data_IF_577933792531
#
_entry.id   IF_577933792531
#
_cell.length_a   1.000
_cell.length_b   1.000
_cell.length_c   1.000
_cell.angle_alpha   90.00
_cell.angle_beta   90.00
_cell.angle_gamma   90.00
#
_symmetry.space_group_name_H-M   'P 1'
#
loop_
_entity.id
_entity.type
_entity.pdbx_description
1 polymer ?
#
# COMPACT_ATOMS: atom_id res chain seq x y z
N UNK A 1 -0.34 -10.77 8.70
CA UNK A 1 0.71 -9.67 9.02
C UNK A 1 0.78 -8.21 9.53
N UNK A 2 1.43 -7.63 10.02
CA UNK A 2 1.22 -6.25 10.51
C UNK A 2 0.66 -5.41 9.15
N UNK A 3 0.03 -4.61 9.40
CA UNK A 3 0.06 -2.93 8.45
C UNK A 3 0.78 -2.35 8.98
N UNK A 4 1.14 -1.48 7.33
CA UNK A 4 2.26 -0.41 7.91
C UNK A 4 1.75 0.71 6.75
N UNK A 5 1.43 2.11 7.24
CA UNK A 5 0.85 2.93 6.39
C UNK A 5 2.44 4.10 6.02
N UNK A 6 2.79 3.94 4.80
CA UNK A 6 4.04 4.58 4.11
C UNK A 6 3.36 5.88 3.64
N UNK A 7 4.57 6.99 4.03
CA UNK A 7 4.26 8.07 3.39
C UNK A 7 5.64 8.02 2.48
N UNK A 8 5.33 8.74 1.21
CA UNK A 8 6.11 9.31 0.29
C UNK A 8 5.91 10.55 -0.28
N UNK A 9 6.76 11.18 -0.58
CA UNK A 9 7.01 12.60 -1.35
C UNK A 9 7.94 12.23 -2.93
N UNK A 10 7.05 12.80 -3.32
CA UNK A 10 7.99 12.61 -5.04
C UNK A 10 8.12 14.12 -5.44
N UNK A 11 9.57 14.08 -6.04
CA UNK A 11 10.06 15.27 -6.81
C UNK A 11 9.43 15.93 -8.21
N UNK A 12 8.45 14.64 -8.65
CA UNK A 12 7.93 15.28 -9.63
C UNK A 12 6.22 14.71 -9.92
N UNK A 13 5.33 14.65 -10.26
CA UNK A 13 3.97 13.90 -9.94
C UNK A 13 4.16 12.94 -9.99
N UNK A 14 3.08 12.28 -9.26
CA UNK A 14 2.75 10.67 -8.92
C UNK A 14 2.71 9.57 -10.51
N UNK A 15 3.60 9.28 -11.15
CA UNK A 15 3.04 8.06 -11.85
C UNK A 15 1.74 7.40 -11.39
N UNK A 16 0.71 7.36 -12.59
CA UNK A 16 -0.80 6.65 -11.98
C UNK A 16 -0.97 5.64 -13.23
N UNK A 17 0.10 5.23 -13.80
CA UNK A 17 -0.41 4.65 -14.98
C UNK A 17 -0.15 3.06 -14.60
N UNK A 18 -0.88 2.03 -15.48
CA UNK A 18 -1.45 0.57 -14.97
C UNK A 18 -0.03 -0.09 -14.83
N UNK A 19 1.05 0.50 -16.01
CA UNK A 19 2.35 0.03 -16.13
C UNK A 19 2.98 0.05 -14.92
N UNK A 20 3.37 0.96 -14.58
CA UNK A 20 4.01 1.69 -13.57
C UNK A 20 3.27 0.72 -12.04
N UNK A 21 2.24 0.37 -11.70
CA UNK A 21 1.45 -0.33 -11.32
C UNK A 21 2.01 -1.53 -11.17
N UNK A 22 1.88 -2.36 -12.44
CA UNK A 22 2.19 -3.44 -12.56
C UNK A 22 3.71 -4.26 -12.14
N UNK A 23 4.57 -3.12 -12.24
CA UNK A 23 5.69 -3.04 -11.67
C UNK A 23 6.37 -2.89 -10.50
N UNK A 24 5.05 -1.93 -9.90
CA UNK A 24 5.12 -2.47 -8.62
C UNK A 24 4.81 -3.48 -8.18
N UNK A 25 3.34 -4.21 -8.57
CA UNK A 25 3.18 -5.08 -7.56
C UNK A 25 3.54 -6.27 -8.20
N UNK A 26 4.81 -6.21 -9.18
CA UNK A 26 5.35 -7.22 -9.23
C UNK A 26 6.62 -7.28 -8.48
N UNK A 27 7.45 -6.66 -8.14
CA UNK A 27 8.48 -6.18 -7.14
C UNK A 27 7.74 -6.52 -5.44
N UNK A 28 7.30 -6.46 -5.38
CA UNK A 28 6.40 -6.42 -4.00
C UNK A 28 5.86 -7.69 -3.45
N UNK A 29 5.48 -8.55 -5.11
CA UNK A 29 5.18 -10.31 -4.83
C UNK A 29 6.01 -10.97 -4.37
N UNK A 30 7.82 -10.12 -5.19
CA UNK A 30 8.94 -11.06 -5.40
C UNK A 30 9.39 -11.36 -3.70
N UNK A 31 8.91 -9.96 -3.03
CA UNK A 31 9.93 -9.57 -1.45
C UNK A 31 8.73 -9.87 -1.02
N UNK A 32 7.52 -10.28 -1.16
CA UNK A 32 6.72 -11.01 -0.19
C UNK A 32 6.03 -9.61 0.67
N UNK A 33 5.89 -8.56 0.10
CA UNK A 33 5.01 -7.41 0.55
C UNK A 33 3.52 -7.38 -0.14
N UNK A 34 2.62 -6.18 0.21
CA UNK A 34 1.04 -6.55 -0.54
C UNK A 34 1.35 -5.26 -0.16
N UNK A 35 1.20 -4.13 -1.31
CA UNK A 35 0.30 -3.07 -1.49
C UNK A 35 -1.32 -3.33 -1.61
N UNK A 36 -1.97 -2.79 -0.97
CA UNK A 36 -3.62 -2.72 -0.59
C UNK A 36 -4.26 -1.32 -1.07
N UNK A 37 -3.84 -0.44 -0.72
CA UNK A 37 -4.56 0.89 -1.75
C UNK A 37 -3.33 2.16 -1.03
N UNK A 38 -3.67 3.27 -2.30
CA UNK A 38 -3.03 4.45 -1.35
C UNK A 38 -4.13 5.88 -1.67
N UNK A 39 -3.33 6.59 -0.98
CA UNK A 39 -4.16 7.98 -0.99
C UNK A 39 -3.16 8.47 -1.89
N UNK A 40 -3.95 10.00 -2.70
CA UNK A 40 -2.72 10.54 -3.72
C UNK A 40 -3.10 11.95 -3.03
N UNK A 41 -2.46 12.65 -2.71
CA UNK A 41 -2.40 14.28 -2.31
C UNK A 41 -2.88 15.11 -3.56
N UNK A 42 -3.72 15.99 -2.80
CA UNK A 42 -4.74 17.04 -3.96
C UNK A 42 -3.35 17.44 -5.02
N UNK A 43 -2.18 17.88 -4.56
CA UNK A 43 -1.49 18.40 -5.29
C UNK A 43 -0.56 16.90 -6.40
N UNK A 44 -0.93 16.02 -6.20
CA UNK A 44 -0.36 14.29 -6.72
C UNK A 44 1.42 14.55 -6.98
N UNK A 45 1.63 15.22 -5.37
CA UNK A 45 3.51 14.72 -5.32
C UNK A 45 3.62 13.69 -4.02
N UNK A 46 2.78 13.49 -3.46
CA UNK A 46 2.51 12.81 -2.51
C UNK A 46 1.83 11.47 -1.96
N UNK A 47 2.17 10.36 -1.61
CA UNK A 47 0.83 9.32 -1.38
C UNK A 47 1.08 8.65 -0.06
N UNK A 48 0.34 8.34 0.36
CA UNK A 48 0.09 7.48 1.80
C UNK A 48 -0.66 6.37 1.50
N UNK A 49 0.62 4.91 1.43
CA UNK A 49 0.24 3.90 1.11
C UNK A 49 0.00 2.72 2.25
N UNK A 50 -0.84 2.19 2.16
CA UNK A 50 -1.20 1.07 3.02
C UNK A 50 -1.12 -0.27 2.25
N UNK A 51 0.32 -0.99 3.46
CA UNK A 51 0.94 -2.29 2.87
C UNK A 51 0.73 -3.10 4.22
N UNK A 52 0.64 -4.79 3.52
CA UNK A 52 0.76 -6.04 4.88
C UNK A 52 2.51 -6.36 4.52
N UNK A 53 3.09 -6.60 5.47
CA UNK A 53 4.38 -7.09 5.30
C UNK A 53 5.17 -7.98 6.59
N UNK A 54 6.04 -8.97 6.34
CA UNK A 54 6.78 -8.81 7.83
C UNK A 54 7.43 -8.24 8.77
N UNK A 55 7.55 -6.90 8.04
CA UNK A 55 8.55 -6.25 8.50
C UNK A 55 8.46 -4.46 8.19
N UNK A 56 8.66 -3.50 8.60
CA UNK A 56 9.51 -2.04 7.49
C UNK A 56 10.49 -2.63 6.83
N UNK A 57 11.42 -3.62 7.03
CA UNK A 57 12.73 -3.66 5.80
C UNK A 57 12.12 -4.32 4.65
N UNK A 58 10.97 -5.33 4.92
CA UNK A 58 10.78 -5.98 3.89
C UNK A 58 10.34 -4.95 3.02
N UNK A 59 9.72 -3.60 2.90
CA UNK A 59 9.23 -2.31 2.38
C UNK A 59 10.02 -1.50 2.16
N UNK A 60 11.20 -1.07 2.60
CA UNK A 60 12.85 -0.75 2.69
C UNK A 60 12.86 -1.06 1.24
N UNK A 61 13.22 -2.55 1.33
CA UNK A 61 13.60 -3.48 0.09
C UNK A 61 12.91 -3.07 -1.27
N UNK A 62 11.73 -3.27 -0.60
CA UNK A 62 10.86 -3.05 -2.29
C UNK A 62 10.95 -1.81 -2.81
N UNK A 63 10.87 -0.52 -1.98
CA UNK A 63 11.01 0.69 -2.71
C UNK A 63 12.43 0.62 -2.66
N UNK A 64 13.68 0.26 -2.11
CA UNK A 64 14.60 0.65 -3.11
C UNK A 64 14.98 -0.07 -4.57
N UNK A 65 14.52 -1.21 -4.63
CA UNK A 65 14.43 -1.89 -5.74
C UNK A 65 13.42 -1.30 -7.20
N UNK A 66 12.62 -0.41 -6.53
CA UNK A 66 11.49 0.11 -7.05
C UNK A 66 12.42 1.53 -7.48
N UNK A 67 13.55 1.89 -6.39
CA UNK A 67 13.61 3.18 -6.65
C UNK A 67 12.84 4.68 -6.54
N UNK A 68 12.09 4.10 -5.40
CA UNK A 68 10.57 4.93 -4.94
C UNK A 68 11.26 5.36 -3.65
N UNK A 69 10.81 6.88 -3.71
CA UNK A 69 10.97 7.46 -1.55
C UNK A 69 10.32 6.99 -0.59
N UNK A 70 10.81 7.06 0.37
CA UNK A 70 9.98 6.54 1.51
C UNK A 70 10.50 7.39 2.90
N UNK A 71 9.40 8.29 3.04
CA UNK A 71 9.52 9.57 3.74
C UNK A 71 9.29 8.94 5.54
N UNK A 72 8.52 8.15 5.40
CA UNK A 72 8.38 7.76 6.81
C UNK A 72 7.20 6.02 6.58
N UNK A 73 7.74 4.95 7.66
CA UNK A 73 6.24 3.87 7.58
C UNK A 73 6.57 3.66 9.04
N UNK A 74 5.01 3.49 9.22
CA UNK A 74 4.43 3.70 10.87
C UNK A 74 3.14 2.52 10.48
N UNK A 75 3.86 1.20 11.42
CA UNK A 75 2.72 0.41 11.84
C UNK A 75 1.67 1.02 12.76
N UNK A 76 0.84 0.64 11.99
CA UNK A 76 -0.61 1.07 12.28
C UNK A 76 -1.72 -0.02 12.39
N UNK A 77 -2.77 -0.08 13.15
CA UNK A 77 -3.94 -0.66 13.26
C UNK A 77 -5.49 -0.36 12.96
N UNK A 78 -6.44 -1.04 12.83
CA UNK A 78 -7.14 -0.92 12.67
C UNK A 78 -8.22 0.42 13.18
N UNK A 79 -9.13 1.55 13.42
CA UNK A 79 -9.72 2.06 14.11
C UNK A 79 -11.07 2.65 13.61
N UNK A 80 -12.09 2.79 14.08
CA UNK A 80 -13.08 3.49 13.21
C UNK A 80 -14.29 3.50 13.32
N UNK A 81 -15.60 3.75 13.15
CA UNK A 81 -16.77 3.63 13.60
C UNK A 81 -17.50 2.03 13.35
N UNK A 82 -16.72 1.53 12.38
CA UNK A 82 -16.89 0.27 11.40
C UNK A 82 -15.50 -0.41 11.33
N UNK A 83 -14.84 -1.67 12.07
CA UNK A 83 -13.55 -1.95 12.23
C UNK A 83 -13.46 -2.60 10.68
N UNK A 84 -14.39 -3.36 10.29
CA UNK A 84 -14.48 -4.16 8.80
C UNK A 84 -14.27 -3.33 7.40
N UNK A 85 -14.31 -1.96 7.66
CA UNK A 85 -14.02 -0.87 6.75
C UNK A 85 -12.43 -1.40 6.06
N UNK A 86 -11.81 -0.90 6.65
CA UNK A 86 -10.34 -1.65 6.20
C UNK A 86 -10.27 -3.15 5.43
N UNK A 87 -10.89 -3.72 6.10
CA UNK A 87 -10.94 -5.52 5.98
C UNK A 87 -11.42 -5.34 4.71
N UNK A 88 -12.35 -4.56 4.26
CA UNK A 88 -13.13 -5.12 2.93
C UNK A 88 -12.36 -4.25 1.86
N UNK A 89 -11.88 -3.08 2.17
CA UNK A 89 -10.52 -2.45 0.84
C UNK A 89 -9.20 -3.72 0.79
N UNK A 90 -8.95 -4.59 1.33
CA UNK A 90 -8.02 -5.03 1.20
C UNK A 90 -8.07 -6.16 0.03
N UNK A 91 -7.33 -6.35 -0.91
CA UNK A 91 -7.75 -7.42 -1.76
C UNK A 91 -7.92 -9.13 -1.57
N UNK A 92 -7.42 -9.57 -0.49
CA UNK A 92 -8.03 -10.89 0.19
C UNK A 92 -8.93 -10.59 0.34
N UNK A 93 -9.41 -9.56 1.36
CA UNK A 93 -10.93 -9.47 2.01
C UNK A 93 -11.84 -9.30 1.01
N UNK A 94 -11.91 -8.22 -0.40
CA UNK A 94 -12.49 -8.22 -1.24
C UNK A 94 -12.79 -9.86 -1.90
N UNK A 95 -12.14 -10.69 -1.68
CA UNK A 95 -13.02 -11.87 -2.30
C UNK A 95 -13.59 -12.86 -1.32
N UNK A 96 -13.61 -12.44 -0.05
CA UNK A 96 -14.28 -12.74 1.07
C UNK A 96 -15.93 -11.80 1.06
N UNK A 97 -15.38 -10.54 0.78
CA UNK A 97 -16.47 -9.77 0.80
C UNK A 97 -17.60 -9.50 -0.09
N UNK A 98 -16.91 -10.22 -1.25
CA UNK A 98 -18.09 -10.79 -2.67
C UNK A 98 -18.78 -11.73 -2.19
N UNK A 99 -18.11 -12.75 -1.45
CA UNK A 99 -19.14 -14.11 -1.06
C UNK A 99 -20.13 -13.09 0.16
N UNK A 100 -19.91 -12.60 0.64
CA UNK A 100 -20.75 -12.06 2.21
C UNK A 100 -21.58 -10.80 0.98
N UNK A 101 -21.70 -10.49 0.38
CA UNK A 101 -22.49 -9.43 -0.16
C UNK A 101 -23.65 -9.80 -0.90
N UNK A 102 -23.80 -10.98 -0.81
CA UNK A 102 -25.13 -11.51 -1.60
C UNK A 102 -26.28 -11.80 -0.85
#
# INVERSE_FOLDING_TARGET
>A
MPLFLIERTFADLVPTDDETNAAIKLVNDEIGVQWLFSFLSADKRKTFCLYEAVSPEAIRAAAQRLGIPVDSIVEVGEIGPEAAVIAALRPQAKSSAAEQTV
#
